data_IF_035003899467
#
_entry.id   IF_035003899467
#
_cell.length_a   1.000
_cell.length_b   1.000
_cell.length_c   1.000
_cell.angle_alpha   90.00
_cell.angle_beta   90.00
_cell.angle_gamma   90.00
#
_symmetry.space_group_name_H-M   'P 1'
#
loop_
_entity.id
_entity.type
_entity.pdbx_description
1 polymer ?
#
# COMPACT_ATOMS: atom_id res chain seq x y z
N UNK A 1 -2.71 -8.76 -6.70
CA UNK A 1 -1.55 -9.03 -7.80
C UNK A 1 -0.30 -8.95 -6.93
N UNK A 2 0.20 -7.73 -6.56
CA UNK A 2 1.68 -7.18 -6.33
C UNK A 2 2.22 -8.51 -4.68
N UNK A 3 1.07 -7.94 -3.86
CA UNK A 3 1.35 -9.05 -2.16
C UNK A 3 1.72 -10.35 -2.53
N UNK A 4 1.04 -11.71 -3.42
CA UNK A 4 0.83 -12.75 -3.59
C UNK A 4 1.82 -13.38 -4.01
N UNK A 5 2.99 -11.97 -4.86
CA UNK A 5 3.82 -13.42 -6.16
C UNK A 5 3.07 -13.30 -7.81
N UNK A 6 3.44 -14.38 -8.03
CA UNK A 6 2.61 -14.76 -9.38
C UNK A 6 1.64 -14.65 -9.07
N UNK A 7 0.61 -14.49 -10.15
CA UNK A 7 -0.93 -14.56 -9.73
C UNK A 7 -1.49 -15.30 -11.06
N UNK A 8 -2.45 -16.31 -11.01
CA UNK A 8 -3.37 -16.41 -12.45
C UNK A 8 -4.51 -15.24 -12.49
N UNK A 9 -4.73 -15.39 -14.23
CA UNK A 9 -6.07 -14.75 -14.20
C UNK A 9 -7.29 -15.13 -13.62
N UNK A 10 -7.64 -16.37 -13.35
CA UNK A 10 -8.43 -16.91 -12.32
C UNK A 10 -8.72 -15.93 -10.74
N UNK A 11 -7.53 -16.66 -10.08
CA UNK A 11 -7.13 -15.59 -8.88
C UNK A 11 -7.47 -14.43 -9.04
N UNK A 12 -6.58 -13.81 -9.78
CA UNK A 12 -7.25 -12.42 -9.69
C UNK A 12 -8.78 -11.93 -9.80
N UNK A 13 -9.59 -12.26 -10.86
CA UNK A 13 -10.71 -12.28 -10.99
C UNK A 13 -11.53 -12.68 -10.06
N UNK A 14 -11.37 -14.29 -8.74
CA UNK A 14 -12.10 -14.67 -7.37
C UNK A 14 -11.99 -13.23 -6.53
N UNK A 15 -10.67 -13.40 -6.26
CA UNK A 15 -9.84 -12.00 -5.30
C UNK A 15 -10.71 -10.76 -5.95
N UNK A 16 -11.01 -10.05 -6.71
CA UNK A 16 -11.89 -8.53 -6.79
C UNK A 16 -13.24 -9.22 -7.45
N UNK A 17 -13.39 -9.84 -7.26
CA UNK A 17 -14.87 -9.91 -7.92
C UNK A 17 -15.21 -9.81 -9.22
N UNK A 18 -14.38 -9.76 -10.12
CA UNK A 18 -14.32 -9.21 -11.71
C UNK A 18 -15.01 -10.13 -12.62
N UNK A 19 -15.98 -9.70 -13.51
CA UNK A 19 -16.26 -10.47 -14.43
C UNK A 19 -15.05 -11.07 -15.73
N UNK A 20 -14.98 -11.82 -15.84
CA UNK A 20 -13.72 -12.82 -17.04
C UNK A 20 -13.33 -11.36 -18.00
N UNK A 21 -14.19 -11.01 -18.72
CA UNK A 21 -14.57 -9.78 -19.23
C UNK A 21 -13.39 -8.67 -19.13
N UNK A 22 -14.00 -8.13 -18.41
CA UNK A 22 -13.26 -7.17 -17.26
C UNK A 22 -11.55 -7.20 -16.92
N UNK A 23 -11.49 -8.44 -15.97
CA UNK A 23 -10.06 -8.75 -15.78
C UNK A 23 -9.08 -8.69 -17.06
N UNK A 24 -9.64 -9.49 -18.15
CA UNK A 24 -8.70 -9.75 -18.82
C UNK A 24 -8.32 -8.33 -19.48
N UNK A 25 -9.35 -7.74 -19.51
CA UNK A 25 -9.05 -5.67 -19.86
C UNK A 25 -7.73 -5.57 -19.50
N UNK A 26 -8.69 -5.61 -18.09
CA UNK A 26 -7.39 -4.62 -16.96
C UNK A 26 -6.03 -5.10 -17.11
N UNK A 27 -6.11 -6.74 -17.32
CA UNK A 27 -4.58 -7.69 -17.25
C UNK A 27 -4.01 -6.88 -18.96
N UNK A 28 -4.56 -7.30 -19.95
CA UNK A 28 -3.95 -6.61 -20.89
C UNK A 28 -3.64 -5.03 -21.00
N UNK A 29 -4.44 -4.22 -20.38
CA UNK A 29 -3.68 -2.72 -20.37
C UNK A 29 -2.84 -2.90 -19.40
N UNK A 30 -2.59 -3.43 -18.42
CA UNK A 30 -1.18 -3.18 -17.25
C UNK A 30 -0.26 -4.20 -17.93
N UNK A 31 -0.17 -5.21 -18.56
CA UNK A 31 0.65 -5.43 -19.61
C UNK A 31 1.34 -4.86 -20.82
N UNK A 32 0.17 -3.63 -21.23
CA UNK A 32 0.30 -3.02 -22.33
C UNK A 32 1.35 -1.72 -21.82
N UNK A 33 1.13 -1.12 -20.79
CA UNK A 33 1.81 -0.66 -20.05
C UNK A 33 2.87 -0.73 -18.70
N UNK A 34 3.68 -2.07 -19.49
CA UNK A 34 5.08 -2.73 -18.60
C UNK A 34 4.41 -3.20 -17.14
N UNK A 35 3.42 -2.86 -16.46
CA UNK A 35 3.18 -2.78 -15.01
C UNK A 35 3.29 -4.01 -14.64
N UNK A 36 2.51 -5.24 -15.51
CA UNK A 36 2.66 -6.94 -15.14
C UNK A 36 3.07 -7.41 -16.52
N UNK A 37 3.95 -8.36 -16.08
CA UNK A 37 4.63 -9.19 -16.95
C UNK A 37 3.99 -10.59 -17.17
N UNK A 38 3.67 -10.96 -18.30
CA UNK A 38 2.76 -12.71 -18.90
C UNK A 38 3.40 -13.28 -18.91
N UNK A 39 3.57 -14.87 -18.49
CA UNK A 39 4.55 -15.51 -18.61
C UNK A 39 3.53 -16.50 -19.49
N UNK A 40 3.17 -16.72 -20.39
CA UNK A 40 2.69 -17.70 -21.82
C UNK A 40 3.45 -19.05 -21.36
N UNK A 41 4.39 -18.95 -20.82
CA UNK A 41 4.78 -20.33 -20.64
C UNK A 41 4.26 -21.69 -20.19
N UNK A 42 3.65 -20.99 -19.01
CA UNK A 42 3.04 -21.86 -18.27
C UNK A 42 0.99 -21.72 -18.34
N UNK A 43 0.65 -23.01 -17.41
CA UNK A 43 -1.19 -23.00 -17.50
C UNK A 43 -1.52 -23.43 -15.75
N UNK A 44 -2.40 -22.12 -15.81
CA UNK A 44 -2.56 -21.45 -16.25
C UNK A 44 -1.41 -20.58 -16.68
N UNK A 45 -1.38 -19.08 -17.08
CA UNK A 45 -0.88 -18.14 -17.54
C UNK A 45 -0.28 -17.47 -16.00
N UNK A 46 1.02 -16.66 -15.78
CA UNK A 46 1.39 -16.76 -14.33
C UNK A 46 1.25 -14.83 -14.82
N UNK A 47 0.55 -14.20 -13.56
CA UNK A 47 0.84 -12.67 -14.11
C UNK A 47 1.53 -11.98 -12.84
N UNK A 48 2.96 -11.49 -13.14
CA UNK A 48 4.07 -10.90 -12.65
C UNK A 48 3.86 -9.28 -12.26
N UNK A 49 3.70 -8.95 -11.41
CA UNK A 49 3.86 -7.19 -11.03
C UNK A 49 5.45 -7.27 -10.70
N UNK A 50 5.80 -5.88 -11.59
CA UNK A 50 7.34 -5.04 -10.57
C UNK A 50 7.43 -3.93 -10.33
N UNK A 51 8.23 -3.63 -9.11
CA UNK A 51 7.80 -2.22 -8.74
C UNK A 51 8.34 -1.20 -9.77
N UNK A 52 6.92 -0.16 -9.82
CA UNK A 52 7.39 1.00 -11.03
C UNK A 52 8.28 2.23 -9.98
N UNK A 53 9.01 2.27 -10.73
CA UNK A 53 10.44 3.24 -11.02
C UNK A 53 9.85 4.44 -11.34
N UNK A 54 9.61 5.67 -10.80
CA UNK A 54 9.68 7.01 -11.36
C UNK A 54 10.92 8.04 -10.84
N UNK A 55 11.51 8.23 -12.20
CA UNK A 55 12.80 9.40 -11.76
C UNK A 55 11.89 10.91 -12.02
N UNK A 56 12.27 11.30 -11.30
CA UNK A 56 11.31 13.00 -11.18
C UNK A 56 12.77 13.86 -10.94
N UNK A 57 13.16 14.54 -11.41
CA UNK A 57 14.30 15.68 -10.98
C UNK A 57 15.92 15.08 -10.22
N UNK A 58 16.03 13.84 -10.69
CA UNK A 58 16.74 13.68 -10.21
C UNK A 58 16.15 12.18 -8.60
N UNK A 59 14.99 12.40 -8.49
CA UNK A 59 14.58 11.53 -7.41
C UNK A 59 13.82 10.42 -7.28
N UNK A 60 14.09 9.46 -7.23
CA UNK A 60 13.22 7.74 -7.58
C UNK A 60 11.92 8.10 -6.77
N UNK A 61 11.10 8.18 -7.08
CA UNK A 61 9.68 7.50 -6.55
C UNK A 61 9.74 5.89 -6.66
N UNK A 62 9.64 5.53 -5.72
CA UNK A 62 9.65 3.59 -5.54
C UNK A 62 8.02 3.55 -5.41
N UNK A 63 7.23 2.88 -6.42
CA UNK A 63 5.74 2.79 -6.32
C UNK A 63 5.87 0.84 -6.07
N UNK A 64 5.72 0.80 -5.28
CA UNK A 64 5.81 -1.24 -4.58
C UNK A 64 4.32 -1.49 -3.98
N UNK A 65 4.03 -2.59 -3.86
CA UNK A 65 2.83 -3.35 -3.55
C UNK A 65 2.03 -2.29 -2.25
N UNK A 66 3.34 -1.95 -1.48
CA UNK A 66 2.53 -1.74 -0.25
C UNK A 66 2.24 0.14 -0.39
N UNK A 67 2.92 0.73 -1.67
CA UNK A 67 2.19 2.32 -1.69
C UNK A 67 1.03 2.66 -2.82
N UNK A 68 0.94 1.31 -3.69
CA UNK A 68 -0.57 1.49 -4.22
C UNK A 68 -1.88 0.91 -3.50
N UNK A 69 -1.53 0.20 -2.09
CA UNK A 69 -2.37 -0.36 -1.15
C UNK A 69 -2.56 1.10 -0.29
N UNK A 70 -1.72 1.63 -0.02
CA UNK A 70 -2.39 3.01 0.63
C UNK A 70 -2.76 4.25 0.28
N UNK A 71 -2.84 4.14 -1.78
CA UNK A 71 -3.46 4.54 -2.50
C UNK A 71 -4.45 4.13 -2.44
N UNK A 72 -5.14 2.97 -2.78
CA UNK A 72 -6.51 2.26 -2.22
C UNK A 72 -6.98 2.48 -1.29
N UNK A 73 -6.50 2.54 -0.44
CA UNK A 73 -7.53 2.62 0.78
C UNK A 73 -8.12 3.84 0.77
N UNK A 74 -7.64 5.74 -0.45
CA UNK A 74 -8.48 6.35 -0.01
C UNK A 74 -10.09 5.84 -0.03
N UNK A 75 -10.43 5.05 -0.53
CA UNK A 75 -12.16 4.67 -1.15
C UNK A 75 -12.61 4.06 0.12
N UNK A 76 -12.02 3.58 0.87
CA UNK A 76 -12.41 2.38 2.55
C UNK A 76 -12.18 3.54 3.73
N UNK A 77 -11.12 4.57 3.94
CA UNK A 77 -10.79 4.97 4.70
C UNK A 77 -11.04 6.38 5.07
N UNK A 78 -11.40 6.72 5.54
CA UNK A 78 -12.39 7.87 5.65
C UNK A 78 -10.80 9.45 6.03
N UNK A 79 -9.99 8.71 7.15
CA UNK A 79 -8.66 9.61 7.39
C UNK A 79 -7.53 9.83 6.15
N UNK A 80 -7.76 8.37 5.60
CA UNK A 80 -6.63 8.34 4.13
C UNK A 80 -7.20 9.52 3.26
N UNK A 81 -9.08 9.31 2.79
CA UNK A 81 -9.39 9.99 1.96
C UNK A 81 -9.57 11.86 2.35
N UNK A 82 -9.35 11.86 3.45
CA UNK A 82 -9.59 13.55 3.92
C UNK A 82 -8.35 14.34 3.80
N UNK A 83 -7.02 13.25 4.09
CA UNK A 83 -5.86 13.47 3.88
C UNK A 83 -5.64 13.60 2.17
N UNK A 84 -5.92 12.78 1.63
CA UNK A 84 -5.73 12.92 0.18
C UNK A 84 -6.53 13.88 -0.47
N UNK A 85 -7.58 14.45 -0.09
CA UNK A 85 -8.38 15.17 -0.37
C UNK A 85 -7.96 16.89 -0.46
N UNK A 86 -7.60 17.29 0.97
CA UNK A 86 -6.86 17.79 1.15
C UNK A 86 -5.27 18.08 0.70
N UNK A 87 -4.84 16.91 0.91
CA UNK A 87 -3.21 17.45 0.29
C UNK A 87 -2.72 16.41 -0.78
N UNK A 88 -3.43 15.72 -1.28
CA UNK A 88 -2.94 14.72 -2.58
C UNK A 88 -2.32 13.97 -2.35
N UNK A 89 -2.41 13.45 -3.60
CA UNK A 89 -1.41 11.53 -3.32
C UNK A 89 0.15 11.83 -3.11
N UNK A 90 0.62 12.89 -3.29
CA UNK A 90 1.98 12.91 -3.32
C UNK A 90 2.55 13.16 -1.74
N UNK A 91 1.51 14.07 -1.45
CA UNK A 91 1.52 14.00 0.42
C UNK A 91 1.60 12.90 0.64
N UNK A 92 0.50 11.87 0.30
CA UNK A 92 0.16 10.60 1.06
C UNK A 92 1.84 9.60 0.85
N UNK A 93 1.93 9.88 -0.01
CA UNK A 93 3.23 8.96 -0.88
C UNK A 93 4.69 9.10 0.50
N UNK A 94 4.55 10.52 0.87
CA UNK A 94 5.82 10.93 1.45
C UNK A 94 5.25 10.75 3.33
N UNK A 95 4.06 11.14 3.28
CA UNK A 95 3.70 10.48 4.81
C UNK A 95 3.57 8.75 5.14
N UNK A 96 3.95 8.18 4.00
CA UNK A 96 3.87 6.24 4.15
C UNK A 96 5.34 6.52 4.14
N UNK A 97 6.41 7.13 4.06
CA UNK A 97 7.81 7.48 4.23
C UNK A 97 8.00 7.68 5.50
N UNK A 98 7.17 8.75 6.04
CA UNK A 98 7.22 9.01 6.82
C UNK A 98 6.69 8.23 8.35
N UNK A 99 5.90 7.81 8.13
CA UNK A 99 5.18 6.99 8.88
C UNK A 99 6.06 5.33 9.05
N UNK A 100 6.86 4.95 8.34
CA UNK A 100 7.56 3.86 8.42
C UNK A 100 8.84 4.00 8.83
N UNK A 101 9.87 5.55 8.84
CA UNK A 101 10.65 6.29 9.47
C UNK A 101 9.94 6.49 10.92
N UNK A 102 8.96 6.78 11.02
CA UNK A 102 8.22 7.01 12.87
C UNK A 102 8.60 5.52 13.46
N UNK A 103 7.61 4.60 13.12
CA UNK A 103 7.50 3.28 13.62
C UNK A 103 9.33 2.49 13.85
N UNK A 104 9.95 3.00 12.72
CA UNK A 104 11.33 2.26 13.23
C UNK A 104 12.45 3.78 14.24
N UNK A 105 11.56 4.49 14.35
CA UNK A 105 12.38 5.54 15.70
C UNK A 105 13.21 6.12 15.02
N UNK A 106 13.08 6.81 13.89
CA UNK A 106 14.15 7.33 13.13
C UNK A 106 13.75 8.59 12.81
N UNK A 107 12.72 8.86 13.12
CA UNK A 107 11.36 10.02 13.09
C UNK A 107 10.93 10.23 14.28
N UNK A 108 10.27 11.53 14.34
CA UNK A 108 9.56 12.14 14.91
C UNK A 108 8.39 12.50 14.24
N UNK A 109 6.57 12.39 14.54
CA UNK A 109 5.58 12.69 14.37
C UNK A 109 5.60 14.60 13.67
N UNK A 110 6.47 15.36 14.46
CA UNK A 110 6.80 16.49 14.14
C UNK A 110 7.94 16.48 13.24
N UNK A 111 8.80 16.17 12.96
CA UNK A 111 9.52 16.14 12.06
C UNK A 111 8.85 15.55 10.64
N UNK A 112 8.26 14.54 10.90
CA UNK A 112 7.29 14.36 9.25
C UNK A 112 6.35 15.22 9.22
N UNK A 113 5.58 16.03 10.00
CA UNK A 113 4.87 17.11 10.08
C UNK A 113 5.18 18.55 9.18
N UNK A 114 6.74 18.86 9.58
CA UNK A 114 7.42 19.69 8.89
C UNK A 114 7.67 19.36 7.66
N UNK A 115 8.07 18.05 6.97
CA UNK A 115 8.69 17.64 5.79
C UNK A 115 8.11 17.73 5.01
N UNK A 116 6.57 17.13 5.25
CA UNK A 116 5.30 17.04 4.24
C UNK A 116 4.87 18.71 4.53
N UNK A 117 5.10 19.16 4.96
CA UNK A 117 4.35 20.63 5.38
C UNK A 117 2.91 20.23 5.71
N UNK A 118 2.67 19.84 6.84
CA UNK A 118 1.23 19.76 7.42
C UNK A 118 1.17 19.86 8.77
N UNK A 119 -0.48 20.24 8.81
CA UNK A 119 -0.08 20.45 10.48
C UNK A 119 0.51 19.20 11.77
N UNK A 120 1.07 19.17 12.82
CA UNK A 120 1.39 17.93 13.71
C UNK A 120 0.27 17.32 13.72
N UNK A 121 -1.39 17.51 14.10
CA UNK A 121 -2.37 16.50 14.32
C UNK A 121 -2.61 15.76 13.34
N UNK A 122 -2.90 16.54 11.52
CA UNK A 122 -3.04 15.86 10.58
C UNK A 122 -1.44 14.90 10.52
N UNK A 123 -0.79 14.94 10.53
CA UNK A 123 0.96 13.83 10.19
C UNK A 123 0.22 12.76 11.65
N UNK A 124 0.18 13.28 13.00
CA UNK A 124 -0.62 12.11 13.55
C UNK A 124 -1.15 10.91 13.03
N UNK A 125 -2.59 11.88 12.78
CA UNK A 125 -3.79 10.79 12.09
C UNK A 125 -3.22 9.96 10.93
N UNK A 126 -2.70 10.73 9.95
CA UNK A 126 -1.90 9.91 8.78
C UNK A 126 -1.24 8.61 9.09
N UNK A 127 -0.01 9.13 10.12
CA UNK A 127 0.87 8.10 10.27
C UNK A 127 0.31 7.10 10.79
N UNK A 128 -0.42 7.07 11.98
CA UNK A 128 -1.55 6.20 12.55
C UNK A 128 -2.53 5.21 11.82
N UNK A 129 -2.97 5.94 10.52
CA UNK A 129 -3.81 5.39 9.53
C UNK A 129 -3.48 4.37 8.66
N UNK A 130 -1.74 4.61 8.34
CA UNK A 130 -1.11 3.60 7.72
C UNK A 130 -0.41 2.90 8.31
N UNK A 131 -0.15 2.49 9.70
CA UNK A 131 0.32 1.97 10.32
C UNK A 131 -0.12 -0.27 9.65
N UNK A 132 -1.19 -0.24 10.08
CA UNK A 132 -1.72 -1.33 9.18
C UNK A 132 -1.39 -1.84 7.90
N UNK A 133 -1.32 -0.70 7.01
CA UNK A 133 -0.99 -1.23 5.65
C UNK A 133 0.76 -1.18 5.52
N UNK A 134 1.76 -0.51 6.54
CA UNK A 134 2.83 -0.87 6.85
C UNK A 134 3.35 -2.26 7.47
N UNK A 135 2.48 -3.18 7.97
CA UNK A 135 2.43 -4.20 8.83
C UNK A 135 1.73 -4.75 7.87
N UNK A 136 0.81 -5.25 6.91
CA UNK A 136 0.50 -5.65 5.87
C UNK A 136 2.31 -5.85 4.44
N UNK A 137 2.87 -4.23 4.34
CA UNK A 137 3.12 -4.44 3.36
C UNK A 137 4.72 -5.05 3.51
N UNK A 138 5.05 -5.32 5.42
CA UNK A 138 6.46 -5.59 5.41
C UNK A 138 6.47 -7.09 5.41
N UNK A 139 4.94 -7.66 5.19
CA UNK A 139 4.88 -9.36 5.41
C UNK A 139 4.61 -9.60 4.12
N UNK A 140 4.00 -8.86 3.28
CA UNK A 140 3.98 -9.59 1.81
C UNK A 140 4.67 -8.49 0.38
N UNK A 141 5.22 -7.82 1.01
CA UNK A 141 5.67 -6.76 -0.42
C UNK A 141 6.69 -7.02 -1.00
N UNK A 142 7.43 -8.16 -1.25
CA UNK A 142 8.46 -8.29 -1.79
C UNK A 142 9.70 -7.26 -2.06
N UNK A 143 9.07 -6.12 -2.34
CA UNK A 143 9.80 -4.54 -2.72
C UNK A 143 9.88 -3.72 -1.26
N UNK A 144 9.13 -4.19 -0.30
CA UNK A 144 9.03 -3.61 1.31
C UNK A 144 10.36 -2.48 1.43
N UNK A 145 11.84 -3.28 1.39
CA UNK A 145 13.03 -2.90 1.57
C UNK A 145 13.55 -2.30 0.65
N UNK A 146 12.83 -1.77 -0.81
CA UNK A 146 13.31 -0.93 -1.44
C UNK A 146 12.49 0.67 -0.74
N UNK A 147 11.20 0.27 -0.06
CA UNK A 147 10.94 1.66 0.70
C UNK A 147 11.95 2.07 1.87
N UNK A 148 12.46 1.11 2.49
CA UNK A 148 12.29 1.52 3.66
C UNK A 148 13.82 0.57 3.89
N UNK A 149 14.79 0.83 3.21
CA UNK A 149 16.34 0.57 3.19
C UNK A 149 16.87 0.42 4.94
N UNK A 150 17.43 -0.40 5.08
CA UNK A 150 18.20 -0.33 6.60
C UNK A 150 17.24 -0.26 8.05
N UNK A 151 16.09 -0.26 7.52
CA UNK A 151 14.72 0.00 8.42
C UNK A 151 14.10 -0.37 8.77
N UNK A 152 13.85 -1.53 7.90
CA UNK A 152 12.29 -2.19 7.68
C UNK A 152 12.39 -3.13 8.62
N UNK A 153 13.27 -3.97 9.45
CA UNK A 153 13.38 -4.77 10.57
C UNK A 153 13.34 -4.14 11.93
N UNK A 154 12.75 -2.90 12.38
CA UNK A 154 13.30 -2.19 13.32
C UNK A 154 11.85 -1.84 13.04
N UNK A 155 11.02 -1.38 12.43
CA UNK A 155 9.60 -1.17 12.69
C UNK A 155 8.57 -1.64 14.04
N UNK A 156 8.34 -0.87 14.90
CA UNK A 156 7.08 -1.48 15.53
C UNK A 156 6.09 -1.06 15.20
N UNK A 157 5.75 -2.59 14.34
CA UNK A 157 4.08 -2.67 13.50
C UNK A 157 3.34 -4.08 14.48
N UNK A 158 2.22 -4.10 14.42
CA UNK A 158 1.75 -5.01 15.18
C UNK A 158 1.62 -6.29 13.78
N UNK A 159 1.27 -7.28 14.50
CA UNK A 159 1.25 -8.49 13.34
C UNK A 159 0.28 -8.69 12.90
N UNK A 160 -0.30 -9.17 11.87
CA UNK A 160 -1.33 -9.49 10.64
C UNK A 160 -2.60 -10.30 11.48
N UNK A 161 -2.06 -11.20 12.65
CA UNK A 161 -3.34 -11.72 13.07
C UNK A 161 -3.80 -10.65 14.57
N UNK A 162 -2.97 -9.65 15.06
CA UNK A 162 -3.49 -8.20 15.63
C UNK A 162 -4.91 -7.59 14.76
N UNK A 163 -3.90 -7.34 13.02
CA UNK A 163 -5.48 -6.74 12.56
C UNK A 163 -6.38 -7.14 12.18
N UNK A 164 -6.16 -8.81 11.77
CA UNK A 164 -7.44 -9.45 11.45
C UNK A 164 -8.21 -9.73 12.58
N UNK A 165 -7.90 -9.74 13.71
CA UNK A 165 -8.57 -10.07 15.42
C UNK A 165 -9.03 -8.94 15.43
N UNK A 166 -9.24 -8.00 15.15
CA UNK A 166 -9.86 -7.03 15.71
C UNK A 166 -11.29 -7.06 15.31
N UNK A 167 -12.02 -6.85 16.94
CA UNK A 167 -13.50 -7.50 16.59
C UNK A 167 -14.72 -6.13 15.91
N UNK A 168 -15.37 -6.38 15.24
CA UNK A 168 -15.85 -5.39 14.24
C UNK A 168 -17.29 -5.90 15.61
N UNK A 169 -17.31 -4.98 16.73
CA UNK A 169 -18.26 -5.24 17.53
C UNK A 169 -19.16 -4.27 17.29
N UNK A 170 -20.70 -4.99 16.59
CA UNK A 170 -21.68 -4.63 16.34
C UNK A 170 -22.58 -5.98 16.54
N UNK A 171 -23.00 -5.78 17.66
CA UNK A 171 -23.96 -6.63 17.76
C UNK A 171 -23.87 -5.71 19.46
N UNK A 172 -24.72 -4.95 19.55
CA UNK A 172 -25.70 -5.40 20.86
C UNK A 172 -27.35 -4.87 20.03
N UNK A 173 -27.74 -6.16 20.72
CA UNK A 173 -29.25 -6.12 19.84
C UNK A 173 -29.48 -5.81 21.53
N UNK A 174 -30.44 -4.99 22.04
CA UNK A 174 -31.28 -5.43 22.88
C UNK A 174 -30.87 -3.52 24.02
N UNK A 175 -31.50 -2.46 23.44
CA UNK A 175 -31.82 -1.60 24.20
C UNK A 175 -33.54 -0.81 23.91
#
# INVERSE_FOLDING_TARGET
>A
FCYWGPVTPPEAMEALDLSKSTAYEYVDRLVDLGLVDRDDSTRPQQLTADPIIIVEQYVPIVITPTVLHALGLQEVDEEIEYFVDRYGLGKLIAALRGAGLHFAGKTTQRMVASDIDVRETEAMMIIYALKPTLAVGREHDPFFEYLFPDVHDEMDLPDLDEIAGAPTDSSDPDR
#
